data_IF_650638155677
#
_entry.id   IF_650638155677
#
_cell.length_a   1.000
_cell.length_b   1.000
_cell.length_c   1.000
_cell.angle_alpha   90.00
_cell.angle_beta   90.00
_cell.angle_gamma   90.00
#
_symmetry.space_group_name_H-M   'P 1'
#
loop_
_entity.id
_entity.type
_entity.pdbx_description
1 polymer ?
#
# COMPACT_ATOMS: atom_id res chain seq x y z
N UNK A 1 -10.76 -1.84 -4.90
CA UNK A 1 -9.62 -1.83 -5.00
C UNK A 1 -8.81 -1.56 -6.18
N UNK A 2 -8.95 -2.44 -7.71
CA UNK A 2 -8.54 -2.29 -8.43
C UNK A 2 -8.55 -1.06 -9.50
N UNK A 3 -9.82 -0.30 -9.73
CA UNK A 3 -9.97 0.98 -10.06
C UNK A 3 -9.67 2.03 -9.27
N UNK A 4 -9.47 1.86 -7.76
CA UNK A 4 -8.36 2.91 -6.83
C UNK A 4 -7.43 2.90 -6.68
N UNK A 5 -6.49 1.62 -7.59
CA UNK A 5 -4.92 1.42 -7.77
C UNK A 5 -5.04 2.07 -9.31
N UNK A 6 -5.81 1.76 -10.11
CA UNK A 6 -5.85 2.82 -11.48
C UNK A 6 -5.34 3.72 -11.18
N UNK A 7 -6.74 4.89 -10.69
CA UNK A 7 -6.62 5.87 -10.24
C UNK A 7 -5.35 6.44 -9.60
N UNK A 8 -4.82 5.97 -9.06
CA UNK A 8 -3.09 6.19 -8.68
C UNK A 8 -2.13 6.41 -9.35
N UNK A 9 -2.55 5.30 -10.71
CA UNK A 9 -1.51 5.19 -11.80
C UNK A 9 -0.80 3.72 -11.65
N UNK A 10 -1.47 2.87 -10.88
CA UNK A 10 -0.73 1.28 -11.19
C UNK A 10 -1.88 0.35 -11.88
N UNK A 11 -1.15 -0.27 -12.25
CA UNK A 11 -1.64 -1.28 -13.49
C UNK A 11 -1.74 -3.01 -12.45
N UNK A 12 -2.67 -3.52 -12.31
CA UNK A 12 -2.70 -4.44 -11.46
C UNK A 12 -3.19 -5.66 -12.09
N UNK A 13 -2.93 -7.07 -11.58
CA UNK A 13 -3.98 -8.25 -12.01
C UNK A 13 -5.14 -7.59 -11.11
N UNK A 14 -6.12 -8.55 -12.23
CA UNK A 14 -7.74 -8.22 -11.97
C UNK A 14 -8.13 -8.68 -10.85
N UNK A 15 -7.54 -9.88 -10.47
CA UNK A 15 -7.47 -10.96 -9.31
C UNK A 15 -6.56 -10.73 -7.91
N UNK A 16 -7.00 -10.29 -6.71
CA UNK A 16 -6.05 -10.07 -5.44
C UNK A 16 -5.33 -11.51 -5.78
N UNK A 17 -4.12 -11.49 -5.16
CA UNK A 17 -3.30 -12.12 -4.63
C UNK A 17 -3.54 -12.92 -3.13
N UNK A 18 -3.78 -11.73 -2.65
CA UNK A 18 -4.27 -11.54 -0.88
C UNK A 18 -5.35 -11.40 -0.70
N UNK A 19 -6.32 -11.86 -0.20
CA UNK A 19 -7.29 -11.02 0.73
C UNK A 19 -7.26 -11.45 1.85
N UNK A 20 -7.03 -10.47 3.11
CA UNK A 20 -7.11 -10.78 4.76
C UNK A 20 -7.45 -9.69 5.15
N UNK A 21 -8.40 -10.37 6.39
CA UNK A 21 -8.40 -10.06 7.25
C UNK A 21 -7.83 -9.30 8.35
N UNK A 22 -7.72 -8.45 9.08
CA UNK A 22 -6.99 -7.87 10.28
C UNK A 22 -7.27 -7.07 11.02
N UNK A 23 -6.71 -7.31 11.93
CA UNK A 23 -7.40 -5.71 13.48
C UNK A 23 -6.08 -5.13 13.16
N UNK A 24 -6.53 -3.65 12.92
CA UNK A 24 -5.41 -2.41 13.17
C UNK A 24 -5.34 -2.26 14.79
N UNK A 25 -4.08 -1.98 15.07
CA UNK A 25 -3.20 -2.24 15.92
C UNK A 25 -3.96 -0.91 16.80
N UNK A 26 -3.91 -0.79 18.15
CA UNK A 26 -4.35 0.30 18.94
C UNK A 26 -3.12 1.24 18.98
N UNK A 27 -1.86 0.32 18.65
CA UNK A 27 -0.49 1.24 19.34
C UNK A 27 0.41 1.12 18.08
N UNK A 28 0.49 1.93 17.77
CA UNK A 28 2.06 2.24 16.27
C UNK A 28 3.27 2.20 17.03
N UNK A 29 3.96 1.60 17.57
CA UNK A 29 5.04 1.25 18.46
C UNK A 29 6.28 0.68 17.48
N UNK A 30 7.77 1.38 17.85
CA UNK A 30 8.84 0.87 17.02
C UNK A 30 8.94 1.05 15.46
N UNK A 31 8.70 -0.35 14.86
CA UNK A 31 9.00 -0.70 13.31
C UNK A 31 7.35 -0.01 12.75
N UNK A 32 6.54 0.28 13.49
CA UNK A 32 5.29 0.37 12.64
C UNK A 32 4.87 2.02 12.81
N UNK A 33 5.73 2.58 13.56
CA UNK A 33 5.87 4.41 13.56
C UNK A 33 6.34 4.47 12.15
N UNK A 34 7.67 4.24 11.42
CA UNK A 34 7.58 4.51 10.20
C UNK A 34 6.63 4.28 8.81
N UNK A 35 5.77 3.32 9.09
CA UNK A 35 4.56 2.91 8.40
C UNK A 35 3.51 3.57 8.20
N UNK A 36 2.93 4.25 9.73
CA UNK A 36 2.28 5.41 9.75
C UNK A 36 2.37 6.39 9.48
N UNK A 37 3.54 7.33 9.38
CA UNK A 37 4.44 8.32 8.78
C UNK A 37 4.33 8.11 6.96
N UNK A 38 4.47 6.91 6.63
CA UNK A 38 4.60 6.45 5.81
C UNK A 38 2.44 6.75 5.10
N UNK A 39 1.82 6.36 5.88
CA UNK A 39 0.56 6.49 5.07
C UNK A 39 -0.21 7.76 5.87
N UNK A 40 0.55 8.37 6.90
CA UNK A 40 -0.04 10.06 6.97
C UNK A 40 0.00 11.06 5.77
N UNK A 41 1.31 10.66 5.00
CA UNK A 41 1.98 11.71 4.32
C UNK A 41 1.44 11.33 2.69
N UNK A 42 0.37 10.44 2.93
CA UNK A 42 -0.56 9.94 1.55
C UNK A 42 -1.69 10.58 1.75
N UNK A 43 -2.14 11.41 2.81
CA UNK A 43 -3.26 11.47 3.61
C UNK A 43 -4.01 11.13 4.00
N UNK A 44 -3.78 9.54 4.72
CA UNK A 44 -4.32 8.00 5.25
C UNK A 44 -4.13 8.55 6.72
N UNK A 45 -5.05 7.81 7.21
CA UNK A 45 -5.83 8.17 8.95
C UNK A 45 -5.75 6.75 9.72
N UNK A 46 -5.30 6.04 9.02
CA UNK A 46 -5.13 4.80 9.77
C UNK A 46 -5.29 4.96 11.22
N UNK A 47 -4.31 5.22 11.81
CA UNK A 47 -3.84 5.64 13.31
C UNK A 47 -5.52 5.60 14.13
N UNK A 48 -6.13 6.31 13.47
CA UNK A 48 -8.14 6.58 14.00
C UNK A 48 -8.41 5.26 14.05
N UNK A 49 -8.11 3.99 13.33
CA UNK A 49 -8.94 3.03 13.45
C UNK A 49 -8.60 1.52 14.03
N UNK A 50 -7.70 2.40 15.24
CA UNK A 50 -6.93 0.79 16.34
C UNK A 50 -8.42 0.40 17.18
N UNK A 51 -7.89 -1.14 16.47
CA UNK A 51 -8.47 -1.73 17.52
C UNK A 51 -10.11 -2.31 16.70
N UNK A 52 -9.99 -1.67 15.08
CA UNK A 52 -11.18 -1.86 14.32
C UNK A 52 -10.77 -3.08 13.18
N UNK A 53 -12.07 -3.88 12.58
CA UNK A 53 -11.18 -5.06 11.37
C UNK A 53 -10.96 -4.21 10.29
N UNK A 54 -10.34 -4.58 9.23
CA UNK A 54 -10.14 -3.79 8.41
C UNK A 54 -9.97 -5.06 7.20
N UNK A 55 -10.18 -5.29 5.91
CA UNK A 55 -9.90 -6.00 4.76
C UNK A 55 -8.57 -5.49 4.09
N UNK A 56 -7.29 -6.35 4.15
CA UNK A 56 -6.26 -6.09 3.32
C UNK A 56 -6.50 -6.65 2.05
N UNK A 57 -5.81 -5.84 0.99
CA UNK A 57 -5.82 -6.73 -0.02
C UNK A 57 -4.64 -6.32 -0.88
N UNK A 58 -4.28 -7.50 -1.12
CA UNK A 58 -2.44 -7.77 -2.24
C UNK A 58 -3.08 -7.97 -3.64
N UNK A 59 -2.34 -6.71 -4.27
CA UNK A 59 -2.84 -7.39 -5.94
C UNK A 59 -1.03 -6.84 -6.62
N UNK A 60 -0.60 -7.79 -7.55
CA UNK A 60 0.17 -8.02 -8.04
C UNK A 60 0.23 -6.69 -9.56
N UNK A 61 1.36 -5.91 -8.89
CA UNK A 61 1.46 -4.52 -9.88
C UNK A 61 2.55 -4.93 -10.79
N UNK A 62 1.86 -4.23 -12.49
CA UNK A 62 2.17 -4.75 -13.97
C UNK A 62 2.86 -3.67 -14.20
N UNK A 63 3.20 -2.70 -13.88
CA UNK A 63 3.63 -1.31 -14.82
C UNK A 63 4.59 -0.38 -13.93
N UNK A 64 5.04 -1.45 -13.27
CA UNK A 64 6.20 -1.29 -12.31
C UNK A 64 7.41 -0.87 -13.02
N UNK A 65 8.59 0.56 -12.86
CA UNK A 65 9.22 0.65 -13.67
C UNK A 65 10.38 -0.24 -14.13
N UNK A 66 10.73 -1.21 -13.24
CA UNK A 66 12.58 -1.53 -13.14
C UNK A 66 12.10 -3.34 -13.65
N UNK A 67 10.72 -3.12 -14.38
CA UNK A 67 9.86 -4.60 -14.99
C UNK A 67 10.19 -6.00 -13.62
N UNK A 68 10.45 -5.92 -12.94
CA UNK A 68 10.33 -6.10 -11.55
C UNK A 68 9.15 -7.11 -11.08
N UNK A 69 9.09 -8.41 -10.82
CA UNK A 69 7.79 -9.17 -10.85
C UNK A 69 7.37 -9.04 -9.05
N UNK A 70 8.29 -9.08 -8.31
CA UNK A 70 8.22 -9.09 -6.78
C UNK A 70 7.40 -7.67 -6.17
N UNK A 71 6.89 -6.94 -6.91
CA UNK A 71 6.68 -5.46 -6.90
C UNK A 71 4.53 -5.74 -6.47
N UNK A 72 4.22 -5.49 -5.76
CA UNK A 72 2.78 -5.58 -4.52
C UNK A 72 2.21 -4.40 -4.26
N UNK A 73 1.02 -4.55 -4.63
CA UNK A 73 0.18 -3.11 -3.93
C UNK A 73 -0.39 -3.71 -2.56
N UNK A 74 -0.70 -3.19 -1.54
CA UNK A 74 -1.58 -3.34 -0.31
C UNK A 74 -2.25 -1.96 -0.51
N UNK A 75 -3.58 -2.47 -0.08
CA UNK A 75 -4.74 -1.62 0.08
C UNK A 75 -5.60 -2.17 1.03
N UNK A 76 -5.54 -1.30 2.19
CA UNK A 76 -6.41 -1.85 3.32
C UNK A 76 -7.77 -0.75 3.57
N UNK A 77 -8.90 -1.72 3.56
CA UNK A 77 -10.48 -1.23 3.38
C UNK A 77 -10.82 -1.38 4.71
N UNK A 78 -11.62 -0.19 5.05
CA UNK A 78 -12.82 -0.54 6.77
C UNK A 78 -14.05 -0.22 6.09
N UNK A 79 -14.97 -1.14 5.84
CA UNK A 79 -16.05 -0.80 5.30
C UNK A 79 -15.82 -0.61 3.98
N UNK A 80 -15.89 0.80 3.48
CA UNK A 80 -15.95 1.04 1.78
C UNK A 80 -14.78 2.36 2.05
N UNK A 81 -14.36 2.82 2.91
CA UNK A 81 -13.18 3.76 2.90
C UNK A 81 -11.63 3.10 2.92
N UNK A 82 -11.02 3.35 1.87
CA UNK A 82 -9.28 3.32 2.03
C UNK A 82 -8.55 3.88 2.87
N UNK A 83 -8.35 3.03 4.34
CA UNK A 83 -7.32 3.64 5.23
C UNK A 83 -6.15 3.51 4.84
N UNK A 84 -5.44 2.68 4.36
CA UNK A 84 -3.64 3.31 3.98
C UNK A 84 -3.92 2.04 2.59
N UNK A 85 -2.24 2.52 2.16
CA UNK A 85 -2.31 1.75 0.90
C UNK A 85 -0.06 2.24 0.69
N UNK A 86 0.03 1.18 0.26
CA UNK A 86 1.82 1.46 -0.30
C UNK A 86 1.91 0.23 -1.82
N UNK A 87 3.22 0.62 -2.19
CA UNK A 87 3.41 -0.67 -3.09
C UNK A 87 4.94 -0.79 -2.56
N UNK A 88 4.72 -1.97 -2.48
CA UNK A 88 6.27 -2.99 -1.78
C UNK A 88 6.88 -3.76 -2.45
N UNK A 89 8.28 -4.55 -1.90
CA UNK A 89 9.08 -5.52 -2.84
C UNK A 89 8.68 -7.13 -1.70
N UNK A 90 8.34 -7.57 -2.57
CA UNK A 90 8.15 -9.01 -1.26
C UNK A 90 9.85 -9.54 -1.34
N UNK A 91 11.01 -9.33 -1.83
CA UNK A 91 12.13 -9.51 -1.53
C UNK A 91 12.72 -9.41 0.28
N UNK A 92 13.66 -9.81 0.69
CA UNK A 92 14.56 -9.97 1.96
C UNK A 92 15.22 -8.59 2.04
N UNK A 93 15.47 -7.68 0.71
CA UNK A 93 16.36 -6.50 1.01
C UNK A 93 15.05 -5.41 0.59
N UNK A 94 13.65 -5.77 0.68
CA UNK A 94 12.39 -5.26 -0.10
C UNK A 94 12.23 -3.82 0.35
N UNK A 95 12.08 -2.72 -0.30
CA UNK A 95 11.22 -1.44 0.04
C UNK A 95 9.61 -1.78 0.00
N UNK A 96 8.93 -0.57 1.01
CA UNK A 96 7.76 0.49 0.76
C UNK A 96 7.72 1.58 0.52
N UNK A 97 6.81 1.81 -0.20
CA UNK A 97 6.63 3.34 -0.53
C UNK A 97 4.88 3.46 -0.73
N UNK A 98 4.69 4.49 -0.93
CA UNK A 98 3.60 5.46 -1.19
C UNK A 98 2.74 5.07 -2.29
N UNK A 99 1.31 4.67 -2.45
CA UNK A 99 0.82 4.66 -3.61
C UNK A 99 0.87 6.16 -4.50
N UNK A 100 1.08 7.09 -4.09
CA UNK A 100 1.27 8.15 -5.18
C UNK A 100 2.95 7.90 -5.57
N UNK A 101 2.72 7.42 -6.58
CA UNK A 101 4.21 7.61 -7.19
C UNK A 101 4.84 8.88 -6.91
N UNK A 102 5.27 9.64 -5.97
CA UNK A 102 5.90 10.79 -5.58
C UNK A 102 6.97 11.21 -6.08
N UNK A 103 6.57 12.30 -7.00
CA UNK A 103 7.64 12.16 -8.23
C UNK A 103 8.83 11.69 -8.79
N UNK A 104 8.16 10.36 -9.54
CA UNK A 104 9.19 9.67 -9.69
C UNK A 104 10.69 10.23 -10.19
N UNK A 105 11.62 10.63 -9.80
CA UNK A 105 12.07 11.61 -10.81
C UNK A 105 12.60 11.09 -11.55
N UNK A 106 12.09 11.66 -12.72
CA UNK A 106 12.86 11.56 -13.88
C UNK A 106 14.33 12.15 -14.16
N UNK A 107 15.18 10.87 -13.29
CA UNK A 107 16.70 11.42 -13.44
C UNK A 107 17.42 12.01 -13.87
N UNK A 108 17.40 13.08 -14.20
CA UNK A 108 18.05 13.58 -15.44
C UNK A 108 19.22 13.51 -16.28
N UNK A 109 19.13 13.76 -17.55
CA UNK A 109 20.28 13.63 -18.52
C UNK A 109 21.06 12.18 -18.06
#
# INVERSE_FOLDING_TARGET
VVLYLSSMGWETEKEPLEVKEIVIPREFTGVYADYIELQRSQGYTIDQYGGLEATRYTFRVLNYPTNKKDIVADVIVHGTTVIAGDIQSTSINGFMTGLKPGTLNKGGD
#
